data_IF_410807354750
#
_entry.id   IF_410807354750
#
_cell.length_a   1.000
_cell.length_b   1.000
_cell.length_c   1.000
_cell.angle_alpha   90.00
_cell.angle_beta   90.00
_cell.angle_gamma   90.00
#
_symmetry.space_group_name_H-M   'P 1'
#
loop_
_entity.id
_entity.type
_entity.pdbx_description
1 polymer ?
#
# COMPACT_ATOMS: atom_id res chain seq x y z
N UNK A 1 -5.28 15.98 -0.71
CA UNK A 1 -4.45 15.91 -0.17
C UNK A 1 -4.10 14.24 -0.20
N UNK A 2 -2.52 14.46 0.05
CA UNK A 2 -2.26 12.45 -0.36
C UNK A 2 -2.08 11.84 0.93
N UNK A 3 -3.19 12.14 1.80
CA UNK A 3 -3.06 11.77 3.41
C UNK A 3 -2.84 10.61 3.79
N UNK A 4 -4.01 9.55 3.46
CA UNK A 4 -4.41 8.52 3.52
C UNK A 4 -3.90 7.54 2.09
N UNK A 5 -3.43 6.24 2.53
CA UNK A 5 -2.80 5.44 1.73
C UNK A 5 -2.86 3.92 1.72
N UNK A 6 -3.71 3.34 0.98
CA UNK A 6 -4.59 1.90 1.29
C UNK A 6 -4.32 1.44 0.03
N UNK A 7 -4.71 0.28 0.46
CA UNK A 7 -4.40 -1.44 -0.32
C UNK A 7 -5.59 -1.91 -0.67
N UNK A 8 -6.14 -2.22 -2.34
CA UNK A 8 -6.94 -2.96 -2.63
C UNK A 8 -6.44 -3.77 -3.37
N UNK A 9 -7.47 -4.85 -3.54
CA UNK A 9 -7.41 -5.86 -4.10
C UNK A 9 -8.65 -6.27 -5.20
N UNK A 10 -8.08 -7.40 -6.55
CA UNK A 10 -9.35 -7.43 -7.18
C UNK A 10 -9.06 -9.11 -7.85
N UNK A 11 -10.80 -9.18 -7.79
CA UNK A 11 -10.77 -10.81 -8.13
C UNK A 11 -11.21 -10.92 -9.26
N UNK A 12 -11.43 -9.88 -10.34
CA UNK A 12 -12.11 -9.76 -11.43
C UNK A 12 -11.06 -8.86 -12.83
N UNK A 13 -10.05 -9.57 -12.76
CA UNK A 13 -8.54 -8.90 -13.41
C UNK A 13 -8.76 -7.07 -13.61
N UNK A 14 -9.35 -6.70 -12.38
CA UNK A 14 -9.29 -5.13 -12.04
C UNK A 14 -10.69 -4.58 -12.63
N UNK A 15 -11.74 -5.25 -12.83
CA UNK A 15 -12.60 -4.92 -12.93
C UNK A 15 -13.62 -4.36 -11.84
N UNK A 16 -13.11 -4.77 -10.87
CA UNK A 16 -13.71 -4.20 -8.95
C UNK A 16 -12.73 -4.43 -8.33
N UNK A 17 -12.44 -3.51 -7.44
CA UNK A 17 -11.55 -3.79 -6.36
C UNK A 17 -12.33 -3.71 -4.82
N UNK A 18 -11.70 -3.99 -4.16
CA UNK A 18 -12.28 -4.22 -2.54
C UNK A 18 -11.19 -3.43 -1.80
N UNK A 19 -11.09 -2.72 -1.39
CA UNK A 19 -9.95 -2.28 0.13
C UNK A 19 -9.93 -3.64 1.32
N UNK A 20 -8.81 -4.08 1.04
CA UNK A 20 -8.16 -4.62 1.73
C UNK A 20 -7.57 -4.07 2.70
N UNK A 21 -6.99 -3.00 3.44
CA UNK A 21 -5.85 -2.36 4.27
C UNK A 21 -5.71 -0.96 4.08
N UNK A 22 -5.23 -0.25 5.03
CA UNK A 22 -4.34 1.25 5.16
C UNK A 22 -2.87 0.80 5.04
N UNK A 23 -2.37 1.33 4.57
CA UNK A 23 -1.04 1.21 4.59
C UNK A 23 -0.32 2.17 5.23
N UNK A 24 -1.07 3.65 5.49
CA UNK A 24 -1.07 4.88 6.32
C UNK A 24 -2.30 5.55 6.34
N UNK A 25 -2.66 6.04 7.29
CA UNK A 25 -3.75 6.74 8.05
C UNK A 25 -2.90 7.92 8.08
N UNK A 26 -3.61 9.17 7.40
CA UNK A 26 -2.95 10.57 7.55
C UNK A 26 -3.89 11.28 8.16
N UNK A 27 -3.21 12.31 9.26
CA UNK A 27 -4.55 13.63 9.86
C UNK A 27 -3.26 14.62 9.35
N UNK A 28 -3.63 15.55 8.98
CA UNK A 28 -3.43 17.10 8.98
C UNK A 28 -2.98 17.34 7.23
N UNK A 29 -1.57 17.61 7.53
CA UNK A 29 -0.46 17.74 6.05
C UNK A 29 0.26 16.51 5.78
N UNK A 30 0.32 15.56 6.51
CA UNK A 30 0.90 14.64 6.36
C UNK A 30 1.06 14.05 5.07
N UNK A 31 2.10 13.35 4.20
CA UNK A 31 2.04 13.19 3.08
C UNK A 31 2.37 11.59 3.09
N UNK A 32 1.87 10.88 2.19
CA UNK A 32 2.29 9.42 1.75
C UNK A 32 2.15 9.41 0.35
N UNK A 33 3.00 9.30 -0.01
CA UNK A 33 3.12 9.31 -1.72
C UNK A 33 4.17 7.81 -2.82
N UNK A 34 3.88 8.03 -4.01
CA UNK A 34 4.62 7.21 -4.73
C UNK A 34 4.85 5.66 -4.44
N UNK A 35 3.95 4.90 -3.94
CA UNK A 35 3.49 3.74 -3.81
C UNK A 35 4.52 2.99 -5.14
N UNK A 36 5.69 1.87 -4.72
CA UNK A 36 5.95 0.79 -5.47
C UNK A 36 5.74 -0.87 -5.05
N UNK A 37 5.10 -1.18 -5.62
CA UNK A 37 4.83 -2.57 -4.86
C UNK A 37 5.04 -3.71 -5.80
N UNK A 38 5.64 -5.06 -5.47
CA UNK A 38 6.41 -6.39 -5.85
C UNK A 38 6.05 -7.60 -5.34
N UNK A 39 5.81 -8.59 -5.78
CA UNK A 39 5.65 -9.62 -5.41
C UNK A 39 6.93 -10.64 -5.12
N UNK A 40 7.53 -11.17 -4.18
CA UNK A 40 8.82 -11.46 -4.21
C UNK A 40 8.60 -13.03 -4.26
N UNK A 41 9.73 -13.71 -4.33
CA UNK A 41 9.92 -15.50 -4.57
C UNK A 41 9.05 -16.01 -3.69
N UNK A 42 8.84 -15.83 -2.40
CA UNK A 42 8.51 -16.26 -1.20
C UNK A 42 7.06 -16.24 -0.99
N UNK A 43 6.31 -14.99 -2.14
CA UNK A 43 5.39 -15.12 -2.69
C UNK A 43 4.92 -13.81 -1.57
N UNK A 44 5.28 -13.01 -0.79
CA UNK A 44 5.48 -12.16 0.02
C UNK A 44 4.91 -10.79 -1.17
N UNK A 45 4.45 -9.70 -0.40
CA UNK A 45 4.28 -8.79 -1.25
C UNK A 45 4.71 -7.54 -0.55
N UNK A 46 5.72 -7.12 -1.44
CA UNK A 46 7.11 -5.94 -0.62
C UNK A 46 5.94 -4.66 -1.13
N UNK A 47 5.78 -3.46 -0.35
CA UNK A 47 5.35 -2.51 -0.99
C UNK A 47 6.52 -1.28 -0.16
N UNK A 48 6.41 -0.13 -0.67
CA UNK A 48 7.52 0.90 -0.46
C UNK A 48 6.58 2.45 -0.87
N UNK A 49 6.72 2.98 -0.27
CA UNK A 49 6.11 4.62 -0.03
C UNK A 49 6.75 5.83 0.28
N UNK A 50 7.03 7.03 -0.15
CA UNK A 50 7.37 8.16 0.34
C UNK A 50 6.65 8.85 1.61
N UNK A 51 7.10 8.51 2.85
CA UNK A 51 6.54 9.27 3.78
C UNK A 51 6.93 10.69 4.77
N UNK A 52 6.21 11.67 4.34
CA UNK A 52 6.30 13.03 4.56
C UNK A 52 7.39 13.27 3.62
N UNK A 53 7.71 13.08 2.71
CA UNK A 53 9.26 13.09 1.94
C UNK A 53 10.23 13.25 2.76
N UNK A 54 9.76 12.64 4.22
CA UNK A 54 11.72 12.44 4.97
C UNK A 54 11.86 11.58 4.95
N UNK A 55 10.90 10.25 4.59
CA UNK A 55 11.24 8.92 5.17
C UNK A 55 11.17 8.06 3.52
N UNK A 56 11.51 6.88 3.33
CA UNK A 56 11.05 5.58 3.11
C UNK A 56 10.42 4.66 3.65
N UNK A 57 8.93 4.49 3.45
CA UNK A 57 8.28 3.34 4.42
C UNK A 57 8.57 1.84 3.60
N UNK A 58 8.99 0.72 4.40
CA UNK A 58 8.23 -0.18 3.76
C UNK A 58 8.28 -1.04 4.25
N UNK A 59 6.91 -2.22 3.83
CA UNK A 59 5.73 -2.89 4.16
C UNK A 59 5.88 -3.93 3.25
N UNK A 60 5.37 -5.30 4.27
CA UNK A 60 5.26 -6.71 3.94
C UNK A 60 3.87 -6.76 3.86
N UNK A 61 3.55 -7.56 3.03
CA UNK A 61 2.12 -8.16 2.86
C UNK A 61 1.50 -9.36 3.31
N UNK A 62 1.02 -10.51 3.67
CA UNK A 62 1.24 -11.91 3.13
C UNK A 62 -0.34 -11.73 2.10
N UNK A 63 -0.53 -11.82 1.02
CA UNK A 63 -1.70 -12.08 0.01
C UNK A 63 -2.97 -13.08 0.34
N UNK A 64 -2.16 -14.09 1.56
CA UNK A 64 -3.15 -15.44 1.48
C UNK A 64 -3.93 -15.56 2.38
N UNK A 65 -3.88 -14.10 3.33
CA UNK A 65 -4.71 -13.81 4.46
C UNK A 65 -5.41 -12.51 4.11
N UNK A 66 -6.35 -12.22 3.79
CA UNK A 66 -7.40 -11.01 3.70
C UNK A 66 -8.49 -10.70 4.51
#
# INVERSE_FOLDING_TARGET
YRCSLHVSVSPDDGKSWKRVGALAEGRGSVEHSYPAIIQASDGLVHITYTNDRKTIRHVIWDPTHF
#
